data_IF_412498064154
#
_entry.id   IF_412498064154
#
_cell.length_a   1.000
_cell.length_b   1.000
_cell.length_c   1.000
_cell.angle_alpha   90.00
_cell.angle_beta   90.00
_cell.angle_gamma   90.00
#
_symmetry.space_group_name_H-M   'P 1'
#
loop_
_entity.id
_entity.type
_entity.pdbx_description
1 polymer ?
#
# COMPACT_ATOMS: atom_id res chain seq x y z
N UNK A 1 28.71 -12.10 -10.56
CA UNK A 1 27.80 -12.46 -9.33
C UNK A 1 26.72 -11.38 -9.27
N UNK A 2 25.08 -12.27 -9.19
CA UNK A 2 24.15 -11.11 -8.96
C UNK A 2 24.10 -10.02 -7.93
N UNK A 3 24.10 -9.24 -7.90
CA UNK A 3 23.61 -8.16 -7.06
C UNK A 3 22.15 -8.27 -6.26
N UNK A 4 22.09 -9.13 -5.36
CA UNK A 4 21.08 -9.50 -4.42
C UNK A 4 20.30 -7.37 -4.19
N UNK A 5 19.71 -7.47 -4.25
CA UNK A 5 18.73 -6.36 -4.23
C UNK A 5 18.45 -6.84 -2.38
N UNK A 6 18.37 -6.32 -1.81
CA UNK A 6 18.11 -6.19 -0.61
C UNK A 6 16.47 -5.07 -0.51
N UNK A 7 15.18 -5.85 -0.88
CA UNK A 7 14.59 -5.11 -0.29
C UNK A 7 13.88 -5.17 0.48
N UNK A 8 13.75 -3.58 1.39
CA UNK A 8 13.58 -3.75 2.54
C UNK A 8 11.65 -3.39 2.35
N UNK A 9 11.14 -3.92 2.57
CA UNK A 9 9.41 -3.65 2.53
C UNK A 9 9.03 -2.38 3.61
N UNK A 10 8.79 -1.16 3.36
CA UNK A 10 8.21 0.09 4.08
C UNK A 10 6.86 0.13 3.86
N UNK A 11 6.44 -0.06 4.78
CA UNK A 11 4.77 0.23 4.99
C UNK A 11 4.59 1.39 5.11
N UNK A 12 4.73 2.37 4.38
CA UNK A 12 3.89 3.89 4.52
C UNK A 12 2.79 4.00 4.71
N UNK A 13 2.24 4.09 6.19
CA UNK A 13 0.80 4.31 6.78
C UNK A 13 0.43 6.10 6.48
N UNK A 14 -0.18 5.84 5.87
CA UNK A 14 -0.82 7.23 5.77
C UNK A 14 -2.12 7.36 6.25
N UNK A 15 -2.46 8.28 7.29
CA UNK A 15 -3.83 8.09 8.18
C UNK A 15 -4.68 9.49 7.81
N UNK A 16 -5.63 9.29 6.73
CA UNK A 16 -6.15 10.70 6.98
C UNK A 16 -7.30 10.57 7.96
N UNK A 17 -6.47 11.77 8.96
CA UNK A 17 -7.38 11.83 9.68
C UNK A 17 -8.13 13.47 9.11
N UNK A 18 -9.42 13.57 8.44
CA UNK A 18 -9.94 15.00 8.44
C UNK A 18 -10.60 15.53 9.50
N UNK A 19 -9.94 16.39 10.25
CA UNK A 19 -9.83 18.05 10.98
C UNK A 19 -8.76 18.26 11.33
N UNK A 20 -8.83 19.63 11.17
CA UNK A 20 -8.08 20.47 11.53
C UNK A 20 -7.25 20.76 13.05
N UNK A 21 -5.99 21.65 13.07
CA UNK A 21 -5.51 21.77 14.15
C UNK A 21 -5.44 21.69 15.80
N UNK A 22 -4.78 20.94 16.45
CA UNK A 22 -4.74 20.67 18.11
C UNK A 22 -5.04 19.72 18.60
N UNK A 23 -3.90 19.00 18.95
CA UNK A 23 -4.13 17.98 19.77
C UNK A 23 -5.39 17.88 21.11
N UNK A 24 -6.69 18.00 20.99
CA UNK A 24 -7.97 17.46 21.67
C UNK A 24 -8.43 16.06 21.38
N UNK A 25 -8.06 15.39 23.00
CA UNK A 25 -8.87 14.02 23.30
C UNK A 25 -10.63 14.99 22.30
N UNK A 26 -10.22 13.87 21.33
CA UNK A 26 -11.52 14.63 19.91
C UNK A 26 -12.75 12.95 21.07
N UNK A 27 -13.75 13.30 20.98
CA UNK A 27 -14.53 12.20 21.21
C UNK A 27 -14.94 12.22 19.65
N UNK A 28 -14.75 10.77 19.32
CA UNK A 28 -14.72 9.94 17.14
C UNK A 28 -16.23 10.32 17.46
N UNK A 29 -16.33 11.40 16.04
CA UNK A 29 -17.71 11.56 16.12
C UNK A 29 -18.44 9.73 15.73
N UNK A 30 -20.16 9.72 15.63
CA UNK A 30 -20.23 8.53 15.03
C UNK A 30 -19.54 8.63 13.66
N UNK A 31 -19.63 9.40 12.66
CA UNK A 31 -19.48 9.17 11.29
C UNK A 31 -18.15 9.32 11.02
N UNK A 32 -16.43 9.25 12.07
CA UNK A 32 -15.71 9.61 11.46
C UNK A 32 -15.17 8.01 10.75
N UNK A 33 -14.75 7.92 9.54
CA UNK A 33 -13.76 6.94 9.14
C UNK A 33 -12.47 7.07 9.46
N UNK A 34 -12.04 5.61 9.30
CA UNK A 34 -10.28 5.75 9.16
C UNK A 34 -10.11 4.93 7.51
N UNK A 35 -9.01 5.24 6.57
CA UNK A 35 -8.64 4.82 5.55
C UNK A 35 -7.12 4.34 6.01
N UNK A 36 -6.94 3.24 5.82
CA UNK A 36 -5.32 2.44 6.34
C UNK A 36 -5.25 2.44 4.41
N UNK A 37 -4.07 2.60 4.10
CA UNK A 37 -3.56 2.40 3.03
C UNK A 37 -2.08 1.89 3.01
N UNK A 38 -1.86 0.90 2.09
CA UNK A 38 -0.22 0.43 1.75
C UNK A 38 0.26 0.49 0.86
N UNK A 39 1.38 0.65 0.84
CA UNK A 39 1.99 0.12 -0.87
C UNK A 39 3.45 -1.01 -0.21
N UNK A 40 2.68 -2.39 -0.98
CA UNK A 40 4.45 -2.93 -1.18
C UNK A 40 5.15 -2.27 -1.73
N UNK A 41 6.88 -3.20 -1.14
CA UNK A 41 7.84 -2.71 -1.72
C UNK A 41 8.08 -0.78 -1.99
N UNK A 42 7.27 -0.77 -1.14
CA UNK A 42 7.40 0.66 -1.32
C UNK A 42 8.94 1.17 -0.66
N UNK A 43 10.12 1.55 -1.61
CA UNK A 43 11.48 2.12 -0.55
C UNK A 43 11.42 3.55 0.11
N UNK A 44 12.20 3.74 1.32
CA UNK A 44 12.31 5.20 1.65
C UNK A 44 13.47 6.19 0.86
N UNK A 45 14.11 5.41 0.12
CA UNK A 45 14.84 6.25 -1.12
C UNK A 45 13.56 6.89 -2.03
N UNK A 46 12.69 6.08 -3.00
CA UNK A 46 11.83 6.98 -3.61
C UNK A 46 10.57 7.85 -3.07
N UNK A 47 10.46 7.26 -1.95
CA UNK A 47 9.26 8.30 -1.33
C UNK A 47 9.82 9.85 -0.20
N UNK A 48 11.17 9.46 -0.11
CA UNK A 48 11.75 10.74 0.20
C UNK A 48 12.68 11.40 -0.36
N UNK A 49 13.31 10.69 -1.30
CA UNK A 49 14.50 11.11 -2.19
C UNK A 49 14.02 11.26 -3.83
N UNK A 50 12.66 10.53 -4.02
CA UNK A 50 12.50 10.75 -5.37
C UNK A 50 13.20 9.64 -6.58
N UNK A 51 13.63 9.97 -7.82
CA UNK A 51 14.21 9.01 -8.55
C UNK A 51 15.69 8.67 -7.92
N UNK A 52 16.05 7.73 -7.58
CA UNK A 52 17.31 7.07 -7.66
C UNK A 52 17.89 6.74 -8.82
N UNK A 53 19.39 7.69 -9.04
CA UNK A 53 19.96 8.02 -9.81
C UNK A 53 20.73 5.79 -10.27
N UNK A 54 20.63 5.51 -9.12
CA UNK A 54 21.73 4.57 -9.07
C UNK A 54 21.28 3.02 -9.68
N UNK A 55 19.58 2.90 -9.16
CA UNK A 55 18.61 2.04 -9.24
C UNK A 55 18.57 2.09 -10.99
N UNK A 56 18.26 3.36 -11.41
CA UNK A 56 18.03 3.93 -12.94
C UNK A 56 18.79 3.45 -13.73
N UNK A 57 20.22 3.65 -13.63
CA UNK A 57 21.64 3.20 -14.14
C UNK A 57 22.08 1.75 -14.69
N UNK A 58 21.05 1.41 -13.23
CA UNK A 58 21.09 -0.33 -13.19
C UNK A 58 20.61 -1.16 -14.21
N UNK A 59 19.10 -0.42 -14.27
CA UNK A 59 18.30 -1.27 -15.18
C UNK A 59 18.86 -0.78 -17.19
N UNK A 60 19.95 0.53 -17.40
CA UNK A 60 19.93 0.74 -18.86
C UNK A 60 21.03 -0.13 -19.11
N UNK A 61 21.24 0.09 -20.73
CA UNK A 61 22.03 -0.99 -21.47
C UNK A 61 23.29 0.09 -21.48
N UNK A 62 24.60 -0.62 -21.34
CA UNK A 62 25.99 0.29 -20.89
C UNK A 62 25.59 1.35 -22.13
N UNK A 63 25.85 1.00 -23.04
CA UNK A 63 26.02 2.40 -23.88
C UNK A 63 24.84 3.41 -23.46
N UNK A 64 23.29 3.05 -22.72
CA UNK A 64 22.69 4.55 -22.98
C UNK A 64 23.26 4.86 -21.44
N UNK A 65 22.69 6.72 -21.79
CA UNK A 65 22.81 7.69 -21.10
C UNK A 65 22.09 7.71 -20.16
N UNK A 66 22.23 7.75 -18.67
CA UNK A 66 21.13 8.31 -17.95
C UNK A 66 20.42 9.16 -18.17
N UNK A 67 20.84 10.52 -18.17
CA UNK A 67 20.03 11.78 -18.67
C UNK A 67 19.40 11.54 -19.89
N UNK A 68 19.73 10.89 -21.13
CA UNK A 68 19.20 10.64 -22.26
C UNK A 68 17.51 9.75 -22.20
N UNK A 69 17.37 9.19 -21.10
CA UNK A 69 16.41 7.81 -20.88
C UNK A 69 14.96 8.63 -20.41
N UNK A 70 14.35 8.25 -20.72
CA UNK A 70 12.77 9.08 -20.46
C UNK A 70 12.72 9.24 -19.14
N UNK A 71 12.93 8.04 -17.94
CA UNK A 71 12.48 7.87 -16.67
C UNK A 71 13.16 9.19 -16.21
N UNK A 72 14.75 9.35 -16.37
CA UNK A 72 15.66 10.72 -15.80
C UNK A 72 14.21 11.81 -16.60
N UNK A 73 14.54 12.41 -17.62
CA UNK A 73 13.70 13.51 -18.27
C UNK A 73 12.23 14.01 -17.45
N UNK A 74 11.60 12.64 -17.18
CA UNK A 74 10.55 12.88 -16.64
C UNK A 74 10.23 12.92 -14.81
N UNK A 75 11.52 12.71 -14.14
CA UNK A 75 10.93 11.96 -12.75
C UNK A 75 12.58 13.07 -12.10
N UNK A 76 13.14 13.18 -12.80
CA UNK A 76 14.82 13.95 -12.48
C UNK A 76 14.34 15.48 -11.69
N UNK A 77 15.37 15.85 -10.93
CA UNK A 77 15.47 17.57 -10.44
C UNK A 77 16.38 17.62 -9.45
N UNK A 78 17.22 18.88 -9.09
CA UNK A 78 18.21 18.70 -8.34
C UNK A 78 18.01 18.49 -7.40
N UNK A 79 17.38 18.49 -6.66
CA UNK A 79 17.01 18.31 -4.97
C UNK A 79 15.90 16.85 -4.97
N UNK A 80 16.60 16.27 -3.65
CA UNK A 80 15.42 15.48 -3.69
C UNK A 80 13.87 15.59 -3.55
N UNK A 81 13.34 16.88 -2.31
CA UNK A 81 12.11 17.32 -2.72
C UNK A 81 11.41 17.58 -3.89
N UNK A 82 11.88 18.42 -5.17
CA UNK A 82 11.50 18.37 -6.28
C UNK A 82 11.43 16.93 -6.72
N UNK A 83 12.04 15.84 -6.74
CA UNK A 83 12.49 14.48 -7.63
C UNK A 83 11.18 14.29 -6.56
N UNK A 84 11.21 13.94 -5.31
CA UNK A 84 10.10 13.10 -5.06
C UNK A 84 8.42 13.78 -5.17
N UNK A 85 8.38 15.01 -5.48
CA UNK A 85 7.45 15.69 -6.04
C UNK A 85 6.77 15.23 -7.25
N UNK A 86 7.69 15.09 -8.54
CA UNK A 86 7.17 14.40 -9.45
C UNK A 86 7.01 13.28 -9.77
N UNK A 87 6.97 12.39 -8.44
CA UNK A 87 6.33 11.41 -8.24
C UNK A 87 5.07 11.18 -7.91
N UNK A 88 4.85 11.67 -6.36
CA UNK A 88 3.79 11.81 -5.28
C UNK A 88 3.39 13.20 -4.85
N UNK A 89 2.84 13.88 -6.22
CA UNK A 89 2.57 15.24 -6.06
C UNK A 89 1.60 15.47 -4.86
N UNK A 90 0.74 14.80 -4.80
CA UNK A 90 -0.62 15.09 -4.24
C UNK A 90 -0.22 14.33 -3.37
N UNK A 91 0.37 13.32 -2.63
CA UNK A 91 1.04 13.19 -1.20
C UNK A 91 1.43 14.16 -0.58
N UNK A 92 2.45 14.55 -1.09
CA UNK A 92 3.98 15.22 -0.29
C UNK A 92 2.80 17.08 -0.63
N UNK A 93 1.89 17.54 -1.18
CA UNK A 93 1.35 18.44 -0.80
C UNK A 93 0.37 18.00 0.64
N UNK A 94 -0.48 16.96 0.28
CA UNK A 94 -1.41 16.59 1.69
C UNK A 94 -0.37 16.90 3.12
N UNK A 95 0.81 16.24 3.00
CA UNK A 95 1.69 15.97 4.18
C UNK A 95 2.35 17.72 3.91
N UNK A 96 2.47 18.04 3.38
CA UNK A 96 3.13 19.70 4.03
C UNK A 96 1.96 20.27 4.50
N UNK A 97 0.82 20.27 4.29
CA UNK A 97 -0.36 21.17 4.15
C UNK A 97 -1.23 20.80 5.55
N UNK A 98 -1.21 19.33 5.43
CA UNK A 98 -2.26 19.15 6.63
C UNK A 98 -2.30 17.47 7.42
N UNK A 99 -0.72 17.06 6.83
CA UNK A 99 -0.55 16.41 7.34
C UNK A 99 0.86 15.51 8.43
N UNK A 100 1.09 14.26 8.83
CA UNK A 100 2.62 14.33 9.57
C UNK A 100 3.07 13.27 8.89
N UNK A 101 4.83 13.49 8.79
CA UNK A 101 5.51 12.43 8.45
C UNK A 101 6.99 11.61 9.22
N UNK A 102 6.53 10.24 9.45
CA UNK A 102 7.70 9.90 9.77
C UNK A 102 8.46 8.94 8.67
N UNK A 103 9.75 8.58 8.85
CA UNK A 103 10.64 7.46 8.42
C UNK A 103 11.76 8.43 7.53
N UNK A 104 12.09 9.88 7.54
CA UNK A 104 12.72 10.31 6.89
C UNK A 104 13.87 10.51 7.47
N UNK A 105 14.99 9.59 7.41
CA UNK A 105 16.63 9.35 7.81
C UNK A 105 16.93 10.73 7.68
N UNK A 106 16.89 11.80 6.48
CA UNK A 106 17.77 12.53 6.21
C UNK A 106 17.43 13.63 7.40
N UNK A 107 15.94 13.59 8.31
CA UNK A 107 15.61 14.87 9.06
C UNK A 107 15.57 14.09 10.40
N UNK A 108 16.17 13.08 10.79
CA UNK A 108 16.22 11.94 12.04
C UNK A 108 15.15 11.24 12.13
N UNK A 109 14.31 11.43 11.56
CA UNK A 109 13.34 10.41 11.46
C UNK A 109 13.08 8.91 10.87
N UNK A 110 12.63 8.00 11.96
CA UNK A 110 13.25 6.29 11.29
C UNK A 110 12.18 5.88 11.56
N UNK A 111 11.48 5.24 11.01
CA UNK A 111 10.62 3.77 10.96
C UNK A 111 11.26 2.36 10.35
N UNK A 112 10.79 1.75 11.40
CA UNK A 112 11.68 0.17 11.88
C UNK A 112 10.75 -1.01 11.27
N UNK A 113 10.79 -2.05 11.48
CA UNK A 113 9.95 -2.93 11.09
C UNK A 113 11.26 -3.83 12.44
N UNK A 114 10.04 -4.22 12.95
CA UNK A 114 10.72 -5.48 14.22
C UNK A 114 11.01 -6.59 13.77
N UNK A 115 10.17 -7.44 13.02
CA UNK A 115 11.20 -9.00 12.56
C UNK A 115 11.54 -8.63 11.86
N UNK A 116 11.89 -9.77 11.91
CA UNK A 116 13.08 -10.25 10.91
C UNK A 116 13.31 -11.52 9.63
N UNK A 117 12.29 -11.59 9.19
CA UNK A 117 11.80 -12.45 8.16
C UNK A 117 12.13 -12.30 6.87
N UNK A 118 12.02 -10.75 6.79
CA UNK A 118 12.02 -9.58 5.35
C UNK A 118 11.40 -10.06 4.63
N UNK A 119 10.04 -10.63 4.88
CA UNK A 119 8.88 -10.39 3.35
C UNK A 119 7.74 -9.55 3.76
N UNK A 120 6.98 -9.86 2.45
CA UNK A 120 5.60 -9.01 3.05
C UNK A 120 4.72 -9.20 4.01
N UNK A 121 4.64 -10.72 4.07
CA UNK A 121 3.00 -11.33 4.99
C UNK A 121 3.75 -11.02 6.73
N UNK A 122 5.09 -11.26 6.53
CA UNK A 122 5.56 -11.31 8.34
C UNK A 122 5.32 -9.17 8.58
N UNK A 123 5.52 -8.73 7.75
CA UNK A 123 5.51 -7.15 7.61
C UNK A 123 4.47 -6.61 7.86
N UNK A 124 2.96 -7.23 7.09
CA UNK A 124 1.55 -6.81 7.26
C UNK A 124 0.99 -7.55 8.32
N UNK A 125 1.94 -8.44 8.62
CA UNK A 125 1.15 -9.12 10.40
C UNK A 125 1.87 -8.00 11.02
N UNK A 126 2.87 -7.70 10.97
CA UNK A 126 3.26 -6.84 12.10
C UNK A 126 2.85 -5.37 12.24
N UNK A 127 2.21 -4.39 11.28
CA UNK A 127 1.07 -3.73 11.09
C UNK A 127 0.59 -4.19 11.83
N UNK A 128 -0.56 -5.27 11.51
CA UNK A 128 -1.55 -5.43 11.95
C UNK A 128 -1.79 -5.72 13.46
N UNK A 129 -0.56 -6.40 14.32
CA UNK A 129 -0.84 -6.75 15.24
C UNK A 129 -0.13 -5.54 16.09
N UNK A 130 0.42 -4.56 15.75
CA UNK A 130 1.21 -3.50 15.98
C UNK A 130 2.33 -3.69 16.86
N UNK A 131 2.81 -5.61 16.26
CA UNK A 131 4.09 -6.10 16.87
C UNK A 131 4.40 -7.31 15.85
N UNK A 132 5.89 -7.63 16.05
CA UNK A 132 6.45 -8.93 15.65
C UNK A 132 5.75 -9.68 16.52
N UNK A 133 5.51 -10.85 15.89
CA UNK A 133 5.68 -12.52 15.66
C UNK A 133 6.46 -13.57 15.02
N UNK A 134 7.52 -13.36 15.27
CA UNK A 134 8.27 -14.33 14.21
C UNK A 134 8.51 -15.31 14.13
N UNK A 135 7.37 -15.62 15.27
CA UNK A 135 7.29 -17.80 15.37
C UNK A 135 6.15 -17.84 14.76
N UNK A 136 5.26 -16.63 14.13
CA UNK A 136 3.94 -17.18 13.95
C UNK A 136 3.53 -17.10 12.40
N UNK A 137 4.65 -16.37 11.52
CA UNK A 137 4.52 -15.61 9.98
C UNK A 137 5.85 -15.73 10.16
N UNK A 138 6.26 -16.87 8.99
CA UNK A 138 7.46 -16.60 8.75
C UNK A 138 8.21 -16.31 7.06
N UNK A 139 7.00 -16.55 6.33
CA UNK A 139 7.16 -16.21 4.87
C UNK A 139 5.84 -15.72 4.50
N UNK A 140 5.83 -15.57 2.60
CA UNK A 140 4.52 -15.19 2.80
C UNK A 140 3.47 -16.26 2.27
N UNK A 141 3.73 -17.62 2.48
CA UNK A 141 2.67 -18.84 2.40
C UNK A 141 1.51 -18.10 3.06
N UNK A 142 0.54 -18.49 2.34
CA UNK A 142 -0.99 -17.80 2.79
C UNK A 142 -1.60 -18.95 4.06
N UNK A 143 -0.91 -18.69 4.95
CA UNK A 143 -1.47 -19.15 5.87
C UNK A 143 -2.32 -18.61 6.86
N UNK A 144 -3.38 -18.42 7.74
CA UNK A 144 -4.37 -17.81 7.94
C UNK A 144 -3.61 -16.89 9.10
N UNK A 145 -3.72 -15.55 9.36
CA UNK A 145 -3.32 -14.86 10.54
C UNK A 145 -3.68 -15.59 11.82
N UNK A 146 -2.76 -15.84 12.38
CA UNK A 146 -2.74 -17.00 13.98
C UNK A 146 -3.10 -15.79 14.86
N UNK A 147 -3.58 -14.75 14.91
CA UNK A 147 -3.75 -13.73 16.19
C UNK A 147 -4.98 -12.71 15.68
N UNK A 148 -5.59 -12.45 16.54
CA UNK A 148 -7.13 -11.21 16.17
C UNK A 148 -5.68 -9.97 15.58
N UNK A 149 -6.32 -8.83 14.54
CA UNK A 149 -5.73 -7.90 14.12
C UNK A 149 -6.48 -7.15 14.45
N UNK A 150 -6.05 -5.69 14.26
CA UNK A 150 -6.54 -4.52 14.93
C UNK A 150 -7.51 -4.08 14.04
N UNK A 151 -8.19 -4.81 12.87
CA UNK A 151 -9.33 -4.71 11.93
C UNK A 151 -10.31 -5.56 13.02
N UNK A 152 -10.19 -6.53 13.09
CA UNK A 152 -10.76 -7.56 14.38
C UNK A 152 -11.62 -6.92 15.70
N UNK A 153 -10.27 -6.60 15.65
CA UNK A 153 -10.36 -5.90 17.66
C UNK A 153 -11.11 -4.55 17.53
N UNK A 154 -11.17 -3.66 16.34
CA UNK A 154 -11.74 -2.55 16.22
C UNK A 154 -13.52 -2.56 16.17
N UNK A 155 -13.55 -3.63 14.43
CA UNK A 155 -15.08 -3.87 14.59
C UNK A 155 -15.70 -4.74 16.09
N UNK A 156 -14.89 -5.67 16.87
CA UNK A 156 -15.38 -6.03 17.82
C UNK A 156 -16.12 -5.08 19.24
N UNK A 157 -14.96 -4.07 19.21
CA UNK A 157 -14.65 -3.25 20.59
C UNK A 157 -15.53 -2.04 20.18
N UNK A 158 -15.55 -1.77 18.73
CA UNK A 158 -17.04 -0.81 18.19
C UNK A 158 -18.08 -1.46 18.07
N UNK A 159 -18.11 -2.65 18.10
CA UNK A 159 -19.94 -3.49 18.15
C UNK A 159 -20.09 -3.21 16.02
N UNK A 160 -19.46 -3.09 15.59
CA UNK A 160 -19.40 -2.70 13.84
C UNK A 160 -19.92 -4.37 13.06
N UNK A 161 -20.56 -3.42 12.31
CA UNK A 161 -20.93 -5.10 11.63
C UNK A 161 -19.82 -5.38 10.64
N UNK A 162 -18.96 -6.63 10.35
CA UNK A 162 -18.63 -6.86 9.20
C UNK A 162 -18.45 -6.12 8.35
N UNK A 163 -19.22 -5.83 7.37
CA UNK A 163 -19.15 -4.69 6.50
C UNK A 163 -18.63 -3.29 6.55
N UNK A 164 -18.94 -2.94 8.42
CA UNK A 164 -18.67 -1.50 8.41
C UNK A 164 -16.25 -1.66 8.31
N UNK A 165 -15.98 -2.61 8.58
CA UNK A 165 -14.38 -3.36 8.56
C UNK A 165 -14.44 -3.61 7.08
N UNK A 166 -14.02 -3.07 6.30
CA UNK A 166 -13.49 -3.78 4.69
C UNK A 166 -11.74 -3.47 4.69
N UNK A 167 -10.96 -4.42 3.90
CA UNK A 167 -10.02 -4.61 3.45
C UNK A 167 -10.40 -4.50 1.55
N UNK A 168 -9.66 -4.32 0.84
CA UNK A 168 -8.80 -4.02 -0.57
C UNK A 168 -8.13 -4.47 -0.54
N UNK A 169 -7.05 -5.17 -1.24
CA UNK A 169 -5.61 -5.80 -1.55
C UNK A 169 -6.17 -5.82 -3.18
N UNK A 170 -4.29 -5.98 -3.71
CA UNK A 170 -4.05 -6.01 -4.91
C UNK A 170 -3.73 -7.95 -4.72
N UNK A 171 -3.15 -7.98 -3.82
CA UNK A 171 -2.36 -9.45 -3.62
C UNK A 171 -3.52 -10.38 -2.57
N UNK A 172 -3.85 -11.82 -3.25
CA UNK A 172 -5.02 -13.02 -3.07
C UNK A 172 -4.65 -13.02 -1.26
N UNK A 173 -3.60 -13.44 -0.90
CA UNK A 173 -2.83 -13.67 0.33
C UNK A 173 -3.37 -12.64 1.39
N UNK A 174 -3.87 -11.57 1.04
CA UNK A 174 -4.61 -10.99 1.89
C UNK A 174 -6.09 -12.02 2.82
N UNK A 175 -6.13 -12.58 2.15
CA UNK A 175 -7.48 -13.34 2.21
C UNK A 175 -6.86 -13.95 3.53
N UNK A 176 -5.68 -14.11 3.74
CA UNK A 176 -5.21 -15.07 5.02
C UNK A 176 -4.77 -13.97 6.11
N UNK A 177 -3.70 -12.83 5.37
CA UNK A 177 -3.11 -11.67 6.08
C UNK A 177 -4.10 -11.02 7.38
N UNK A 178 -5.73 -10.53 6.54
CA UNK A 178 -6.09 -9.21 7.11
C UNK A 178 -6.76 -10.20 8.36
N UNK A 179 -7.61 -11.15 8.67
CA UNK A 179 -8.35 -11.26 9.92
C UNK A 179 -7.47 -13.02 10.28
N UNK A 180 -7.55 -12.87 11.45
CA UNK A 180 -7.54 -14.40 12.53
C UNK A 180 -9.00 -15.20 12.20
N UNK A 181 -10.33 -14.98 12.11
CA UNK A 181 -11.37 -15.47 12.40
C UNK A 181 -12.11 -15.07 10.53
N UNK A 182 -12.33 -16.17 9.82
CA UNK A 182 -13.18 -16.19 9.15
C UNK A 182 -14.04 -15.07 8.75
N UNK A 183 -14.30 -14.25 8.37
CA UNK A 183 -15.50 -13.95 7.82
C UNK A 183 -15.91 -13.03 8.78
N UNK A 184 -14.80 -12.54 9.50
CA UNK A 184 -14.84 -11.35 10.44
C UNK A 184 -15.04 -9.96 10.27
N UNK A 185 -14.36 -9.68 8.98
CA UNK A 185 -14.27 -8.79 8.48
C UNK A 185 -15.16 -8.79 6.78
N UNK A 186 -14.86 -7.45 6.08
CA UNK A 186 -15.26 -8.10 4.48
C UNK A 186 -14.05 -7.83 4.02
N UNK A 187 -12.93 -8.81 3.10
CA UNK A 187 -12.19 -8.54 2.21
C UNK A 187 -12.62 -9.10 0.95
N UNK A 188 -12.20 -8.41 -0.14
CA UNK A 188 -11.75 -8.67 -1.32
C UNK A 188 -10.33 -8.45 -1.70
N UNK A 189 -9.63 -9.32 -2.26
CA UNK A 189 -8.57 -9.45 -2.48
C UNK A 189 -8.02 -10.51 -3.71
N UNK A 190 -6.81 -9.82 -4.47
CA UNK A 190 -6.55 -10.52 -5.84
C UNK A 190 -7.55 -10.48 -6.83
N UNK A 191 -7.56 -11.65 -7.60
CA UNK A 191 -8.94 -11.73 -9.03
C UNK A 191 -10.26 -11.64 -8.24
N UNK A 192 -10.80 -12.12 -6.77
CA UNK A 192 -12.03 -11.64 -6.58
C UNK A 192 -13.16 -10.75 -7.00
N UNK A 193 -14.10 -11.07 -7.72
CA UNK A 193 -15.40 -10.06 -7.87
C UNK A 193 -15.88 -9.43 -6.96
N UNK A 194 -16.37 -8.16 -7.01
CA UNK A 194 -17.28 -7.39 -6.19
C UNK A 194 -18.79 -7.79 -5.94
N UNK A 195 -18.74 -8.20 -5.26
CA UNK A 195 -20.45 -8.38 -5.37
C UNK A 195 -21.33 -7.71 -3.88
N UNK A 196 -21.50 -6.74 -4.36
CA UNK A 196 -22.26 -5.83 -2.85
C UNK A 196 -23.70 -5.25 -3.52
N UNK A 197 -24.44 -5.88 -2.75
CA UNK A 197 -26.08 -5.48 -3.47
C UNK A 197 -26.09 -3.94 -3.57
N UNK A 198 -26.74 -3.98 -4.65
CA UNK A 198 -27.08 -2.34 -4.79
C UNK A 198 -25.34 -1.56 -5.60
N UNK A 199 -24.54 -2.21 -6.00
CA UNK A 199 -23.76 -1.73 -6.13
C UNK A 199 -23.33 -2.66 -7.61
N UNK A 200 -23.73 -1.70 -8.85
CA UNK A 200 -23.06 -2.47 -10.39
C UNK A 200 -21.55 -2.53 -10.49
N UNK A 201 -20.83 -3.48 -10.26
CA UNK A 201 -19.74 -4.11 -10.38
C UNK A 201 -19.20 -4.62 -11.99
N UNK A 202 -20.44 -5.31 -12.27
CA UNK A 202 -21.14 -6.12 -13.17
C UNK A 202 -19.54 -5.83 -14.59
N UNK A 203 -19.39 -4.69 -14.58
CA UNK A 203 -18.29 -3.76 -15.87
C UNK A 203 -16.63 -3.80 -15.54
N UNK A 204 -16.68 -3.49 -13.73
CA UNK A 204 -15.09 -3.53 -13.53
C UNK A 204 -14.69 -5.33 -13.14
N UNK A 205 -15.88 -5.76 -13.11
CA UNK A 205 -15.52 -7.27 -12.44
C UNK A 205 -14.78 -8.31 -13.77
N UNK A 206 -15.66 -7.74 -14.94
CA UNK A 206 -15.31 -8.05 -16.52
C UNK A 206 -13.96 -7.91 -16.80
N UNK A 207 -14.13 -6.65 -17.06
CA UNK A 207 -12.93 -5.80 -17.33
C UNK A 207 -11.47 -6.26 -16.04
N UNK A 208 -11.59 -6.42 -15.32
CA UNK A 208 -10.43 -7.32 -14.19
C UNK A 208 -10.40 -8.81 -14.86
N UNK A 209 -11.06 -9.47 -15.23
CA UNK A 209 -10.85 -10.30 -16.19
C UNK A 209 -10.42 -10.46 -17.41
N UNK A 210 -10.83 -9.65 -18.20
CA UNK A 210 -9.90 -9.57 -19.33
C UNK A 210 -8.87 -8.79 -19.21
N UNK A 211 -8.58 -7.74 -18.81
CA UNK A 211 -7.29 -7.35 -18.26
C UNK A 211 -6.62 -7.67 -17.61
N UNK A 212 -6.07 -9.36 -17.43
CA UNK A 212 -5.22 -9.84 -16.41
C UNK A 212 -4.25 -9.21 -16.30
N UNK A 213 -3.71 -9.58 -14.87
CA UNK A 213 -2.21 -9.38 -14.11
C UNK A 213 -1.14 -10.07 -14.65
N UNK A 214 -0.01 -9.30 -14.78
CA UNK A 214 1.01 -9.93 -15.26
C UNK A 214 1.79 -11.20 -14.06
N UNK A 215 1.24 -11.02 -12.84
CA UNK A 215 1.29 -11.83 -11.72
C UNK A 215 0.90 -12.49 -11.20
N UNK A 216 0.81 -13.80 -10.57
CA UNK A 216 0.04 -14.54 -10.39
C UNK A 216 -0.46 -14.23 -9.13
N UNK A 217 -1.72 -14.22 -8.77
CA UNK A 217 -2.32 -14.32 -7.49
C UNK A 217 -2.62 -12.59 -7.10
N UNK A 218 -1.66 -11.63 -7.68
CA UNK A 218 -1.99 -10.49 -7.67
C UNK A 218 -2.56 -9.72 -8.90
N UNK A 219 -3.92 -8.84 -8.59
CA UNK A 219 -4.65 -7.54 -9.77
C UNK A 219 -3.85 -6.62 -10.05
N UNK A 220 -4.13 -6.31 -10.85
CA UNK A 220 -3.71 -4.01 -10.99
C UNK A 220 -4.16 -3.60 -9.92
N UNK A 221 -3.90 -2.53 -9.47
CA UNK A 221 -4.16 -1.82 -8.64
C UNK A 221 -4.79 -1.16 -9.00
N UNK A 222 -4.99 -0.52 -9.93
CA UNK A 222 -6.60 0.18 -10.93
C UNK A 222 -7.83 -0.60 -10.02
N UNK A 223 -7.91 -1.58 -10.21
CA UNK A 223 -9.13 -2.61 -10.13
C UNK A 223 -9.11 -2.13 -8.20
N UNK A 224 -8.13 -3.07 -7.56
CA UNK A 224 -8.45 -2.59 -6.51
C UNK A 224 -8.72 -1.22 -5.93
N UNK A 225 -8.36 0.03 -6.74
CA UNK A 225 -8.77 1.28 -5.69
C UNK A 225 -9.91 1.58 -6.32
N UNK A 226 -10.78 1.14 -7.63
CA UNK A 226 -12.33 0.88 -8.22
C UNK A 226 -12.68 0.42 -7.22
N UNK A 227 -12.74 -0.77 -7.07
CA UNK A 227 -13.39 -1.56 -6.10
C UNK A 227 -13.72 -1.36 -4.84
N UNK A 228 -12.62 -0.74 -4.23
CA UNK A 228 -12.16 0.18 -2.71
C UNK A 228 -13.04 1.18 -2.91
N UNK A 229 -13.20 2.34 -3.82
CA UNK A 229 -14.04 3.47 -3.91
C UNK A 229 -15.11 3.07 -4.15
N UNK A 230 -15.87 1.96 -4.93
CA UNK A 230 -17.11 1.54 -5.33
C UNK A 230 -17.64 1.05 -3.88
N UNK A 231 -17.20 0.61 -3.01
CA UNK A 231 -17.77 0.20 -1.39
C UNK A 231 -17.57 1.36 -0.50
N UNK A 232 -16.76 2.14 -0.60
CA UNK A 232 -16.68 3.35 0.02
C UNK A 232 -17.64 3.93 0.12
N UNK A 233 -18.07 4.55 -1.12
CA UNK A 233 -19.00 5.13 -1.61
C UNK A 233 -21.07 4.25 -1.23
N UNK A 234 -20.65 3.19 -1.55
CA UNK A 234 -21.58 2.33 -1.04
C UNK A 234 -22.42 1.72 0.24
N UNK A 235 -20.99 1.42 1.14
CA UNK A 235 -20.99 0.65 2.37
C UNK A 235 -20.57 2.03 3.62
N UNK A 236 -20.20 2.64 2.78
CA UNK A 236 -19.70 3.80 4.34
C UNK A 236 -18.87 2.99 5.34
N UNK A 237 -17.80 2.03 4.99
CA UNK A 237 -17.01 1.59 5.98
C UNK A 237 -16.39 2.58 6.95
N UNK A 238 -16.54 2.26 8.50
CA UNK A 238 -16.17 2.79 9.18
C UNK A 238 -14.47 2.65 9.53
N UNK A 239 -14.09 1.39 8.87
CA UNK A 239 -12.27 1.22 8.61
C UNK A 239 -12.56 0.73 6.74
N UNK A 240 -11.65 1.58 6.21
CA UNK A 240 -11.50 0.80 4.69
C UNK A 240 -9.75 0.61 5.06
N UNK A 241 -9.73 -0.57 4.55
CA UNK A 241 -7.64 -0.67 4.24
C UNK A 241 -7.56 -1.20 2.87
N UNK A 242 -6.62 -0.35 2.28
CA UNK A 242 -6.55 -0.40 1.20
C UNK A 242 -4.62 -0.84 0.86
N UNK A 243 -5.19 -1.94 0.30
CA UNK A 243 -3.31 -2.42 -0.27
C UNK A 243 -3.04 -2.73 -1.31
N UNK A 244 -2.39 -1.93 -1.70
CA UNK A 244 -2.01 -2.11 -3.23
C UNK A 244 0.17 -2.76 -3.30
N UNK A 245 0.14 -3.32 -4.39
CA UNK A 245 0.67 -4.22 -4.78
C UNK A 245 1.74 -3.58 -5.86
N UNK A 246 1.54 -3.36 -7.04
CA UNK A 246 2.60 -3.32 -8.17
C UNK A 246 3.73 -2.94 -7.88
N UNK A 247 3.73 -1.71 -7.27
CA UNK A 247 5.20 -1.14 -6.77
C UNK A 247 6.12 -2.34 -6.35
N UNK A 248 5.47 -3.37 -5.46
CA UNK A 248 6.90 -4.82 -5.24
C UNK A 248 6.97 -5.24 -6.66
N UNK A 249 6.05 -5.57 -7.16
CA UNK A 249 5.74 -6.63 -8.15
C UNK A 249 6.75 -6.12 -9.43
N UNK A 250 6.84 -4.74 -9.63
CA UNK A 250 7.51 -4.05 -10.56
C UNK A 250 8.88 -3.96 -10.20
N UNK A 251 8.90 -4.04 -8.67
CA UNK A 251 10.47 -4.17 -8.52
C UNK A 251 11.45 -5.83 -8.65
N UNK A 252 10.41 -6.73 -8.12
CA UNK A 252 10.69 -7.82 -8.84
C UNK A 252 10.93 -8.05 -9.95
N UNK A 253 10.14 -7.26 -10.87
CA UNK A 253 10.95 -7.68 -12.44
C UNK A 253 11.73 -6.95 -12.67
N UNK A 254 12.40 -5.87 -11.70
CA UNK A 254 13.54 -5.43 -12.54
C UNK A 254 12.81 -3.59 -13.38
N UNK A 255 11.76 -3.42 -12.98
CA UNK A 255 11.37 -2.31 -13.94
C UNK A 255 10.76 -1.28 -13.07
N UNK A 256 12.11 -0.62 -13.25
CA UNK A 256 11.97 0.72 -12.09
C UNK A 256 11.41 1.67 -13.05
N UNK A 257 11.60 2.26 -13.93
CA UNK A 257 10.33 2.92 -14.79
C UNK A 257 9.23 2.65 -14.65
N UNK A 258 8.47 1.08 -14.48
CA UNK A 258 7.04 0.88 -14.34
C UNK A 258 6.43 1.41 -12.49
N UNK A 259 7.78 0.95 -11.71
CA UNK A 259 7.83 1.44 -10.61
C UNK A 259 7.33 2.67 -10.31
N UNK A 260 8.09 3.68 -11.13
CA UNK A 260 7.69 5.36 -10.77
C UNK A 260 6.51 5.28 -11.42
N UNK A 261 6.74 4.92 -12.51
CA UNK A 261 4.78 4.86 -13.06
C UNK A 261 3.60 4.52 -11.92
N UNK A 262 3.69 3.53 -11.49
CA UNK A 262 3.02 3.16 -10.18
C UNK A 262 2.94 3.22 -9.20
N UNK A 263 3.69 4.57 -7.99
CA UNK A 263 3.95 5.51 -7.73
C UNK A 263 2.44 7.19 -8.05
N UNK A 264 3.43 7.13 -9.11
CA UNK A 264 2.37 8.51 -10.11
C UNK A 264 1.08 7.55 -9.97
N UNK A 265 0.62 6.59 -10.22
CA UNK A 265 -0.88 6.06 -10.51
C UNK A 265 -1.63 6.03 -9.46
N UNK A 266 -0.89 5.64 -8.22
CA UNK A 266 -1.22 5.90 -6.85
C UNK A 266 -1.83 7.12 -6.11
N UNK A 267 -0.60 8.11 -6.81
CA UNK A 267 -0.79 9.07 -6.16
C UNK A 267 -2.07 10.22 -6.99
N UNK A 268 -2.48 9.79 -8.21
CA UNK A 268 -3.29 10.82 -9.02
C UNK A 268 -4.90 10.18 -9.14
#
# INVERSE_FOLDING_TARGET
MPHRFLIGSIAVVAALALTGPAARSQTVDPGDAVVLVTLDGARTEEIFGGLDVDVLKSTLKPEQKVEESAVYKRYWAETPEARRQKILPFFWTLVTEQGSIAGNRALGSSATLGNKHWFSYPGYSEILLGQAFDEDITSNDPIRQPRETVLERIRREKQLSAGQVATFASWDTFNAIAEHTEGATTINAGDEPLNVPGLDNAVLNQLQHEAASPWNGTRLDAFTFRQAMGYLDKARPRVLYIAFDETDDWSHDGRYDRLLAAYERIDG
#
